data_IF_799632909728
#
_entry.id   IF_799632909728
#
_cell.length_a   1.000
_cell.length_b   1.000
_cell.length_c   1.000
_cell.angle_alpha   90.00
_cell.angle_beta   90.00
_cell.angle_gamma   90.00
#
_symmetry.space_group_name_H-M   'P 1'
#
loop_
_entity.id
_entity.type
_entity.pdbx_description
1 polymer ?
#
# COMPACT_ATOMS: atom_id res chain seq x y z
N UNK A 1 10.61 27.24 5.69
CA UNK A 1 10.81 26.27 5.57
C UNK A 1 10.33 25.50 6.89
N UNK A 2 9.65 24.48 6.52
CA UNK A 2 8.56 23.73 7.58
C UNK A 2 9.82 22.77 8.06
N UNK A 3 10.45 22.61 9.17
CA UNK A 3 11.47 22.71 9.95
C UNK A 3 11.19 21.12 10.18
N UNK A 4 9.86 21.08 10.50
CA UNK A 4 9.77 19.40 11.03
C UNK A 4 9.48 18.49 9.57
N UNK A 5 9.22 18.85 8.58
CA UNK A 5 9.13 18.12 7.38
C UNK A 5 10.93 17.57 6.84
N UNK A 6 11.78 18.48 7.31
CA UNK A 6 13.21 18.14 7.07
C UNK A 6 13.83 17.09 8.02
N UNK A 7 12.97 16.97 8.76
CA UNK A 7 13.33 15.96 10.50
C UNK A 7 12.77 14.93 10.06
N UNK A 8 11.87 14.41 8.92
CA UNK A 8 10.91 13.54 8.74
C UNK A 8 11.77 13.05 7.50
N UNK A 9 11.72 13.42 6.02
CA UNK A 9 11.88 13.06 4.75
C UNK A 9 13.73 13.49 4.49
N UNK A 10 14.15 12.94 3.88
CA UNK A 10 15.14 13.26 3.50
C UNK A 10 15.05 14.61 2.01
N UNK A 11 15.25 15.42 2.48
CA UNK A 11 14.85 16.86 1.29
C UNK A 11 15.78 16.95 0.88
N UNK A 12 17.55 16.69 1.53
CA UNK A 12 18.42 17.36 0.52
C UNK A 12 18.45 16.62 -0.44
N UNK A 13 17.89 14.92 -0.64
CA UNK A 13 17.90 14.01 -1.58
C UNK A 13 16.79 13.93 -2.48
N UNK A 14 15.28 14.51 -1.82
CA UNK A 14 14.10 14.41 -2.21
C UNK A 14 13.44 15.61 -1.67
N UNK A 15 13.69 17.55 -2.44
CA UNK A 15 13.07 18.26 -2.15
C UNK A 15 11.85 18.39 -2.38
N UNK A 16 10.94 17.63 -1.99
CA UNK A 16 9.64 17.42 -2.42
C UNK A 16 8.62 19.11 -1.85
N UNK A 17 9.48 19.33 -1.27
CA UNK A 17 8.82 21.35 -1.26
C UNK A 17 9.07 22.20 -2.13
N UNK A 18 9.88 21.66 -3.56
CA UNK A 18 9.93 22.49 -4.44
C UNK A 18 10.19 21.55 -5.27
N UNK A 19 8.86 21.16 -5.70
CA UNK A 19 8.84 21.13 -7.27
C UNK A 19 9.30 21.49 -8.64
N UNK A 20 9.87 22.41 -8.32
CA UNK A 20 10.24 23.03 -9.72
C UNK A 20 11.75 23.13 -9.67
N UNK A 21 12.14 22.58 -8.73
CA UNK A 21 14.28 22.25 -8.27
C UNK A 21 14.14 20.74 -9.58
N UNK A 22 14.93 20.45 -10.59
CA UNK A 22 15.96 19.62 -11.32
C UNK A 22 16.03 18.32 -10.56
N UNK A 23 15.67 18.29 -9.53
CA UNK A 23 16.34 16.56 -8.76
C UNK A 23 14.37 16.53 -8.59
N UNK A 24 13.91 17.05 -8.51
CA UNK A 24 12.02 16.58 -8.17
C UNK A 24 11.91 16.29 -9.65
N UNK A 25 11.73 17.05 -10.55
CA UNK A 25 11.28 17.09 -11.84
C UNK A 25 12.26 15.49 -12.60
N UNK A 26 13.31 15.25 -12.84
CA UNK A 26 14.01 14.02 -12.86
C UNK A 26 13.10 13.32 -12.34
N UNK A 27 12.71 13.28 -10.57
CA UNK A 27 11.92 12.17 -9.85
C UNK A 27 11.06 11.64 -10.59
N UNK A 28 9.89 12.62 -10.53
CA UNK A 28 8.85 12.47 -10.87
C UNK A 28 8.73 12.12 -12.50
N UNK A 29 9.20 12.72 -13.25
CA UNK A 29 9.52 11.68 -14.78
C UNK A 29 10.18 10.38 -14.60
N UNK A 30 10.77 9.96 -13.67
CA UNK A 30 11.18 8.60 -13.06
C UNK A 30 9.86 7.60 -13.03
N UNK A 31 9.06 8.35 -11.98
CA UNK A 31 8.28 7.45 -11.39
C UNK A 31 7.50 7.13 -12.36
N UNK A 32 7.26 8.75 -13.09
CA UNK A 32 5.79 8.20 -14.11
C UNK A 32 6.06 7.17 -14.83
N UNK A 33 7.38 7.00 -15.59
CA UNK A 33 7.85 6.04 -16.58
C UNK A 33 7.87 4.90 -16.01
N UNK A 34 8.18 4.65 -14.92
CA UNK A 34 8.47 3.26 -14.06
C UNK A 34 6.26 3.13 -13.95
N UNK A 35 5.70 3.91 -13.25
CA UNK A 35 4.23 3.74 -13.27
C UNK A 35 3.60 3.47 -14.16
N UNK A 36 4.02 3.90 -15.77
CA UNK A 36 3.92 3.23 -16.61
C UNK A 36 3.99 1.94 -17.40
N UNK A 37 5.37 1.72 -17.26
CA UNK A 37 6.20 0.36 -17.44
C UNK A 37 5.35 -0.83 -16.77
N UNK A 38 5.50 -0.38 -15.40
CA UNK A 38 5.48 -1.62 -14.34
C UNK A 38 4.68 -1.66 -13.25
N UNK A 39 3.42 -0.14 -13.33
CA UNK A 39 2.80 -0.25 -12.48
C UNK A 39 3.23 0.36 -11.10
N UNK A 40 4.17 0.29 -11.12
CA UNK A 40 5.58 0.01 -9.96
C UNK A 40 6.30 1.39 -9.80
N UNK A 41 6.70 2.15 -8.55
CA UNK A 41 7.79 3.22 -8.57
C UNK A 41 8.34 3.00 -7.28
N UNK A 42 9.45 3.12 -6.64
CA UNK A 42 9.97 3.43 -5.29
C UNK A 42 10.91 4.34 -5.01
N UNK A 43 10.56 5.37 -4.06
CA UNK A 43 11.49 6.01 -3.78
C UNK A 43 12.43 5.29 -2.52
N UNK A 44 13.37 5.34 -3.01
CA UNK A 44 14.61 4.63 -1.60
C UNK A 44 14.83 5.62 -0.32
N UNK A 45 14.72 4.92 0.66
CA UNK A 45 14.97 6.06 1.94
C UNK A 45 14.49 7.19 1.88
N UNK A 46 13.50 7.21 1.44
CA UNK A 46 12.08 8.18 1.59
C UNK A 46 12.22 9.13 3.19
N UNK A 47 12.16 8.42 4.15
CA UNK A 47 11.95 8.63 5.36
C UNK A 47 13.45 8.44 6.05
N UNK A 48 13.75 9.69 6.71
CA UNK A 48 15.17 9.39 7.52
C UNK A 48 15.01 8.27 8.91
N UNK A 49 16.08 7.99 8.84
CA UNK A 49 16.47 6.90 10.14
C UNK A 49 15.95 7.31 11.40
N UNK A 50 16.02 8.23 12.04
CA UNK A 50 15.16 8.79 13.19
C UNK A 50 14.23 8.84 13.46
N UNK A 51 13.29 9.18 12.01
CA UNK A 51 12.08 9.56 11.88
C UNK A 51 11.10 8.26 12.24
N UNK A 52 11.68 7.06 11.31
CA UNK A 52 11.32 6.20 10.75
C UNK A 52 11.61 5.13 12.28
N UNK A 53 12.74 5.32 13.10
CA UNK A 53 12.17 4.82 14.32
C UNK A 53 11.60 5.06 15.63
N UNK A 54 10.82 6.73 14.98
CA UNK A 54 9.74 7.18 16.15
C UNK A 54 8.47 6.48 15.39
N UNK A 55 8.55 6.39 13.97
CA UNK A 55 7.27 5.92 13.72
C UNK A 55 6.79 4.55 13.74
N UNK A 56 8.06 3.83 13.91
CA UNK A 56 8.36 2.01 14.59
C UNK A 56 7.72 1.99 15.83
N UNK A 57 8.82 3.39 17.10
CA UNK A 57 7.98 2.85 18.37
C UNK A 57 6.44 3.49 18.21
N UNK A 58 5.84 4.35 17.67
CA UNK A 58 4.32 5.39 18.11
C UNK A 58 3.97 4.01 17.36
N UNK A 59 4.38 3.38 16.66
CA UNK A 59 3.49 1.81 16.17
C UNK A 59 3.34 0.78 17.09
N UNK A 60 4.22 0.59 17.76
CA UNK A 60 4.54 -0.75 18.63
C UNK A 60 3.91 -0.43 20.20
N UNK A 61 3.72 0.57 20.21
CA UNK A 61 2.71 1.06 21.47
C UNK A 61 1.04 0.70 21.29
N UNK A 62 1.02 0.56 20.24
CA UNK A 62 -0.63 0.51 19.50
C UNK A 62 -0.96 -1.11 19.10
N UNK A 63 0.23 -1.68 19.19
CA UNK A 63 0.08 -3.45 18.71
C UNK A 63 -1.33 -4.23 19.21
N UNK A 64 -1.59 -4.13 20.67
CA UNK A 64 -3.00 -4.45 21.01
C UNK A 64 -4.19 -3.75 20.32
N UNK A 65 -4.19 -2.62 19.68
CA UNK A 65 -5.55 -2.08 18.62
C UNK A 65 -5.33 -2.78 17.28
N UNK A 66 -4.69 -3.65 17.20
CA UNK A 66 -4.38 -4.78 15.75
C UNK A 66 -5.64 -5.51 15.64
N UNK A 67 -6.38 -4.94 14.82
CA UNK A 67 -7.22 -5.99 14.56
C UNK A 67 -6.52 -7.53 13.51
N UNK A 68 -6.54 -8.75 13.89
CA UNK A 68 -6.44 -9.55 12.93
C UNK A 68 -7.20 -10.02 12.33
N UNK A 69 -6.95 -10.44 10.97
CA UNK A 69 -8.03 -10.59 10.54
C UNK A 69 -7.27 -12.13 9.33
N UNK A 70 -8.21 -13.28 9.86
CA UNK A 70 -7.85 -14.82 9.05
C UNK A 70 -9.61 -14.98 8.11
N UNK A 71 -9.19 -14.91 6.94
CA UNK A 71 -10.26 -15.15 6.26
C UNK A 71 -9.78 -15.93 4.60
N UNK A 72 -10.74 -16.15 4.48
CA UNK A 72 -10.54 -16.68 2.64
C UNK A 72 -11.27 -15.94 1.76
N UNK A 73 -10.48 -15.41 0.89
CA UNK A 73 -10.98 -14.16 -0.45
C UNK A 73 -10.01 -14.84 -1.59
N UNK A 74 -10.99 -14.45 -2.82
CA UNK A 74 -10.36 -14.38 -4.36
C UNK A 74 -9.50 -13.35 -4.36
N UNK A 75 -9.31 -13.05 -5.26
CA UNK A 75 -8.58 -11.86 -6.11
C UNK A 75 -8.97 -10.32 -6.30
N UNK A 76 -10.17 -11.04 -6.27
CA UNK A 76 -11.31 -9.68 -6.54
C UNK A 76 -11.86 -8.86 -5.01
N UNK A 77 -10.95 -9.46 -3.95
CA UNK A 77 -11.74 -9.28 -2.63
C UNK A 77 -12.94 -9.85 -1.93
N UNK A 78 -13.54 -10.54 -2.51
CA UNK A 78 -14.62 -11.47 -2.18
C UNK A 78 -14.63 -12.65 -1.67
N UNK A 79 -15.37 -12.21 0.06
CA UNK A 79 -15.29 -13.52 0.97
C UNK A 79 -16.17 -14.76 -0.14
N UNK A 80 -17.57 -14.23 -0.72
CA UNK A 80 -18.37 -15.30 -0.63
C UNK A 80 -18.40 -16.26 -2.42
N UNK A 81 -18.34 -17.33 -2.64
CA UNK A 81 -18.61 -17.67 -4.32
C UNK A 81 -19.53 -17.52 -4.47
N UNK A 82 -19.50 -17.87 -6.19
CA UNK A 82 -20.73 -17.39 -6.92
C UNK A 82 -20.61 -18.41 -7.79
N UNK A 83 -21.53 -19.54 -7.89
CA UNK A 83 -22.01 -20.48 -8.47
C UNK A 83 -22.47 -20.35 -10.06
N UNK A 84 -22.43 -19.19 -10.52
CA UNK A 84 -23.24 -18.88 -11.49
C UNK A 84 -21.61 -18.74 -12.72
N UNK A 85 -20.67 -18.64 -11.94
CA UNK A 85 -19.63 -18.93 -12.93
C UNK A 85 -19.08 -20.16 -12.93
N UNK A 86 -17.91 -20.58 -14.04
CA UNK A 86 -17.45 -21.38 -13.94
C UNK A 86 -16.56 -21.55 -13.14
N UNK A 87 -16.36 -23.15 -12.75
CA UNK A 87 -15.33 -24.04 -11.49
C UNK A 87 -13.83 -23.57 -11.46
N UNK A 88 -13.31 -22.95 -12.75
CA UNK A 88 -12.33 -22.27 -12.49
C UNK A 88 -12.05 -20.89 -13.18
N UNK A 89 -13.35 -20.35 -12.81
CA UNK A 89 -12.90 -19.24 -12.84
C UNK A 89 -12.46 -18.08 -11.84
N UNK A 90 -11.05 -16.72 -12.32
CA UNK A 90 -10.54 -16.68 -11.16
C UNK A 90 -11.57 -16.03 -10.17
N UNK A 91 -12.52 -15.34 -10.30
CA UNK A 91 -13.21 -15.37 -8.65
C UNK A 91 -13.96 -16.20 -7.91
N UNK A 92 -13.53 -17.18 -8.48
CA UNK A 92 -13.91 -18.81 -7.33
C UNK A 92 -12.74 -19.66 -7.20
N UNK A 93 -11.56 -18.81 -7.15
CA UNK A 93 -10.24 -19.13 -6.65
C UNK A 93 -9.89 -18.47 -5.12
N UNK A 94 -10.27 -19.10 -4.18
CA UNK A 94 -10.51 -18.51 -3.02
C UNK A 94 -8.85 -18.80 -2.05
N UNK A 95 -8.04 -17.43 -1.73
CA UNK A 95 -7.28 -17.90 -1.09
C UNK A 95 -7.13 -17.38 0.63
N UNK A 96 -6.20 -18.37 1.01
CA UNK A 96 -5.94 -17.56 2.81
C UNK A 96 -5.73 -16.33 2.62
N UNK A 97 -6.38 -15.57 3.59
CA UNK A 97 -5.69 -14.11 3.95
C UNK A 97 -5.59 -13.87 5.76
N UNK A 98 -4.18 -13.79 6.09
CA UNK A 98 -3.96 -13.38 7.74
C UNK A 98 -2.99 -12.10 7.68
N UNK A 99 -3.78 -11.47 7.74
CA UNK A 99 -2.89 -10.26 8.53
C UNK A 99 -3.94 -9.02 9.20
N UNK A 100 -3.01 -8.28 9.96
CA UNK A 100 -3.87 -6.70 10.70
C UNK A 100 -3.70 -5.82 10.01
N UNK A 101 -4.43 -4.83 10.49
CA UNK A 101 -5.00 -3.77 10.27
C UNK A 101 -5.43 -2.45 11.91
N UNK A 102 -4.28 -1.48 11.66
CA UNK A 102 -4.41 -0.72 12.66
C UNK A 102 -5.12 0.96 12.45
N UNK A 103 -5.81 0.84 12.54
CA UNK A 103 -6.56 1.96 12.23
C UNK A 103 -5.92 3.42 12.77
N UNK A 104 -6.06 4.56 11.89
CA UNK A 104 -5.26 5.96 11.80
C UNK A 104 -5.51 6.33 13.42
N UNK A 105 -6.58 6.27 13.49
CA UNK A 105 -7.17 6.91 14.96
C UNK A 105 -6.71 6.33 15.93
N UNK A 106 -6.04 5.41 16.14
CA UNK A 106 -5.21 4.79 17.27
C UNK A 106 -3.80 5.54 17.72
N UNK A 107 -3.48 6.61 17.15
CA UNK A 107 -2.45 7.14 16.20
C UNK A 107 -2.19 8.96 17.30
N UNK A 108 -1.35 9.24 17.49
CA UNK A 108 -1.49 10.67 18.52
C UNK A 108 -1.64 11.67 17.36
N UNK A 109 -2.52 12.59 18.00
CA UNK A 109 -2.36 13.67 16.71
C UNK A 109 -0.79 14.09 15.98
N UNK A 110 -0.05 14.38 16.78
CA UNK A 110 1.02 14.76 16.63
C UNK A 110 2.41 13.50 16.24
N UNK A 111 1.89 12.63 15.48
CA UNK A 111 2.59 11.14 15.20
C UNK A 111 3.07 11.56 13.63
N UNK A 112 4.11 11.29 13.88
CA UNK A 112 5.26 11.40 12.99
C UNK A 112 4.47 11.36 11.61
N UNK A 113 3.75 10.02 11.11
CA UNK A 113 3.06 9.53 10.26
C UNK A 113 2.19 10.53 9.76
N UNK A 114 1.06 10.66 10.94
CA UNK A 114 0.24 11.48 10.65
C UNK A 114 0.09 12.80 10.22
N UNK A 115 1.66 13.73 10.96
CA UNK A 115 2.30 14.71 10.20
C UNK A 115 2.08 14.71 8.83
N UNK A 116 3.16 13.68 8.00
CA UNK A 116 3.83 13.81 6.95
C UNK A 116 2.61 13.70 6.28
N UNK A 117 1.55 12.66 5.82
CA UNK A 117 0.28 12.82 5.83
C UNK A 117 -0.69 14.19 5.35
N UNK A 118 -0.52 15.05 6.24
CA UNK A 118 -1.22 15.97 6.36
C UNK A 118 -0.30 17.04 5.68
N UNK A 119 0.52 17.23 5.36
CA UNK A 119 1.11 18.02 4.55
C UNK A 119 1.22 18.06 3.14
N UNK A 120 1.14 19.47 2.66
CA UNK A 120 1.04 19.67 0.91
C UNK A 120 1.90 19.34 0.12
N UNK A 121 3.22 19.34 0.28
CA UNK A 121 4.39 18.87 -0.05
C UNK A 121 4.10 17.45 -0.35
N UNK A 122 3.71 16.44 0.48
CA UNK A 122 3.94 14.87 0.23
C UNK A 122 2.71 14.98 -0.63
N UNK A 123 1.46 15.70 -0.59
CA UNK A 123 0.15 15.42 -1.49
C UNK A 123 0.30 16.23 -2.69
N UNK A 124 0.46 16.91 -3.53
CA UNK A 124 1.50 17.84 -4.32
C UNK A 124 2.35 16.70 -5.10
N UNK A 125 3.56 16.49 -4.37
CA UNK A 125 4.77 15.13 -5.16
C UNK A 125 3.93 13.93 -5.60
N UNK A 126 3.21 13.50 -4.84
CA UNK A 126 2.59 11.82 -4.92
C UNK A 126 1.36 12.37 -6.00
N UNK A 127 0.75 13.37 -6.42
CA UNK A 127 -0.18 13.89 -7.48
C UNK A 127 0.88 14.07 -8.86
N UNK A 128 1.77 14.62 -8.58
CA UNK A 128 2.74 15.05 -9.96
C UNK A 128 3.52 13.44 -10.36
N UNK A 129 3.79 12.61 -9.39
CA UNK A 129 4.36 11.18 -9.85
C UNK A 129 3.31 10.03 -10.46
N UNK A 130 2.16 10.64 -9.90
CA UNK A 130 1.09 10.21 -10.45
C UNK A 130 0.66 10.67 -12.06
N UNK A 131 0.32 11.57 -12.46
CA UNK A 131 0.36 12.55 -13.07
C UNK A 131 -1.08 12.76 -13.38
N UNK A 132 -1.84 13.06 -12.25
CA UNK A 132 -3.18 13.01 -11.84
C UNK A 132 -3.64 14.29 -10.60
N UNK A 133 -3.67 14.70 -10.95
CA UNK A 133 -5.00 16.34 -10.25
C UNK A 133 -5.98 16.99 -10.63
N UNK A 134 -6.86 16.98 -9.60
CA UNK A 134 -6.38 16.47 -8.28
C UNK A 134 -6.52 15.45 -7.64
N UNK A 135 -5.95 15.30 -7.05
CA UNK A 135 -5.88 14.10 -5.66
C UNK A 135 -6.28 14.52 -4.20
N UNK A 136 -6.82 13.92 -3.23
CA UNK A 136 -7.02 14.55 -1.96
C UNK A 136 -6.89 13.55 -1.07
N UNK A 137 -6.68 14.16 0.25
CA UNK A 137 -6.82 12.99 1.09
C UNK A 137 -8.12 12.50 1.80
N UNK A 138 -7.98 11.34 2.13
CA UNK A 138 -9.24 10.80 2.42
C UNK A 138 -9.88 11.53 3.10
N UNK A 139 -11.02 11.69 3.49
CA UNK A 139 -12.20 11.84 4.70
C UNK A 139 -12.03 10.65 5.88
N UNK A 140 -11.94 9.49 5.26
CA UNK A 140 -12.56 8.81 6.79
C UNK A 140 -11.23 8.70 7.66
N UNK A 141 -11.36 8.79 8.73
CA UNK A 141 -10.45 9.24 9.81
C UNK A 141 -9.86 8.03 10.69
N UNK A 142 -10.84 7.00 10.36
CA UNK A 142 -10.14 5.92 10.29
C UNK A 142 -8.78 5.06 9.40
N UNK A 143 -8.74 5.45 8.14
CA UNK A 143 -8.25 4.63 7.01
C UNK A 143 -6.92 5.69 6.39
N UNK A 144 -7.78 7.16 7.06
CA UNK A 144 -6.44 8.05 6.01
C UNK A 144 -4.63 7.76 6.04
N UNK A 145 -4.35 7.01 7.05
CA UNK A 145 -2.73 6.70 6.86
C UNK A 145 -2.79 5.34 7.92
N UNK A 146 -3.93 4.14 7.09
CA UNK A 146 -3.83 2.88 8.21
C UNK A 146 -2.16 1.96 8.29
N UNK A 147 -2.34 1.37 9.20
CA UNK A 147 -0.88 0.40 8.85
C UNK A 147 -1.52 -0.99 8.84
N UNK A 148 -0.91 -1.85 8.06
CA UNK A 148 -0.87 -3.46 7.55
C UNK A 148 0.18 -4.01 8.31
N UNK A 149 -0.09 -4.78 9.53
CA UNK A 149 0.54 -5.53 10.26
C UNK A 149 0.35 -7.45 10.05
N UNK A 150 1.37 -7.57 9.33
CA UNK A 150 1.71 -8.91 9.25
C UNK A 150 2.60 -9.59 10.21
N UNK A 151 2.03 -10.36 11.51
CA UNK A 151 2.90 -11.06 11.95
C UNK A 151 3.22 -12.08 11.62
N UNK A 152 4.31 -13.09 12.24
CA UNK A 152 4.69 -14.57 11.78
C UNK A 152 3.60 -15.49 10.94
N UNK A 153 3.92 -16.17 10.52
CA UNK A 153 2.77 -16.52 9.25
C UNK A 153 1.89 -15.75 8.56
N UNK A 154 2.10 -14.41 8.82
CA UNK A 154 1.07 -13.60 7.81
C UNK A 154 0.98 -13.52 6.60
N UNK A 155 0.11 -13.49 5.58
CA UNK A 155 -0.28 -13.21 4.32
C UNK A 155 -1.43 -12.60 3.54
N UNK A 156 -0.34 -12.67 2.67
CA UNK A 156 -1.79 -11.00 1.90
C UNK A 156 -2.03 -12.27 0.55
N UNK A 157 -2.53 -12.95 0.02
CA UNK A 157 -3.09 -13.56 -1.14
C UNK A 157 -2.79 -12.15 -2.85
N UNK A 158 -2.53 -12.90 -3.69
CA UNK A 158 -3.11 -12.64 -4.69
C UNK A 158 -4.48 -11.73 -4.58
N UNK A 159 -4.53 -10.22 -5.57
CA UNK A 159 -5.31 -9.56 -5.46
C UNK A 159 -5.39 -8.36 -5.92
N UNK A 160 -6.35 -7.47 -6.20
CA UNK A 160 -6.36 -6.45 -6.83
C UNK A 160 -6.98 -5.37 -5.53
N UNK A 161 -6.46 -3.83 -6.14
CA UNK A 161 -7.01 -3.17 -5.12
C UNK A 161 -8.24 -2.42 -5.63
N UNK A 162 -9.06 -2.24 -4.76
CA UNK A 162 -10.12 -1.42 -5.08
C UNK A 162 -9.96 0.48 -5.64
N UNK A 163 -8.99 0.82 -4.94
CA UNK A 163 -8.52 2.43 -5.51
C UNK A 163 -7.43 1.79 -7.03
N UNK A 164 -7.44 3.20 -7.97
CA UNK A 164 -6.38 3.40 -8.62
C UNK A 164 -4.97 3.39 -8.59
N UNK A 165 -4.74 3.95 -7.07
CA UNK A 165 -3.47 3.79 -6.62
C UNK A 165 -3.42 3.70 -5.28
N UNK A 166 -2.31 3.22 -5.13
CA UNK A 166 -1.85 2.82 -3.45
C UNK A 166 -0.68 3.95 -3.29
N UNK A 167 -0.62 4.31 -1.73
CA UNK A 167 0.91 4.48 -1.23
C UNK A 167 1.30 3.83 -0.10
N UNK A 168 2.57 3.56 -0.30
CA UNK A 168 3.06 2.37 0.64
C UNK A 168 4.34 2.62 1.38
N UNK A 169 4.40 3.05 2.40
CA UNK A 169 5.54 2.81 3.01
C UNK A 169 6.09 2.05 4.36
N UNK A 170 7.22 1.64 3.84
CA UNK A 170 7.99 0.25 4.88
C UNK A 170 8.11 0.70 5.98
N UNK A 171 7.93 0.40 7.04
CA UNK A 171 8.43 0.52 8.24
C UNK A 171 9.29 -0.12 9.15
N UNK A 172 8.73 -1.36 9.19
CA UNK A 172 9.44 -2.67 9.35
C UNK A 172 9.62 -3.47 8.09
N UNK A 173 11.01 -4.67 7.52
CA UNK A 173 11.00 -5.28 6.71
C UNK A 173 10.47 -6.58 7.67
N UNK A 174 10.12 -7.49 8.10
CA UNK A 174 10.36 -9.31 8.68
C UNK A 174 11.62 -9.87 8.24
N UNK A 175 12.10 -11.07 8.76
CA UNK A 175 13.46 -11.80 9.06
C UNK A 175 13.55 -12.27 7.80
N UNK A 176 12.44 -12.96 7.28
CA UNK A 176 12.78 -13.09 5.77
C UNK A 176 10.97 -13.87 5.81
N UNK A 177 10.99 -13.78 4.23
CA UNK A 177 9.16 -14.03 3.47
C UNK A 177 8.93 -12.23 3.04
N UNK A 178 7.22 -12.17 3.20
CA UNK A 178 7.11 -10.65 3.36
C UNK A 178 7.43 -10.41 1.83
N UNK A 179 7.44 -10.96 0.65
CA UNK A 179 8.05 -10.10 -0.30
C UNK A 179 6.82 -9.62 -1.07
N UNK A 180 6.95 -8.39 -1.86
CA UNK A 180 5.39 -8.07 -2.87
C UNK A 180 5.92 -8.31 -4.12
N UNK A 181 4.73 -9.25 -4.48
CA UNK A 181 4.80 -9.41 -5.70
C UNK A 181 3.82 -9.17 -6.26
N UNK A 182 4.03 -8.81 -7.76
CA UNK A 182 3.10 -8.30 -9.20
C UNK A 182 3.32 -8.90 -9.99
N UNK A 183 2.08 -8.27 -10.79
CA UNK A 183 1.98 -8.77 -12.62
C UNK A 183 1.45 -7.14 -13.18
N UNK A 184 2.61 -6.58 -13.54
CA UNK A 184 2.18 -4.89 -13.90
C UNK A 184 0.86 -5.51 -15.07
N UNK A 185 0.30 -4.42 -15.10
CA UNK A 185 -0.85 -3.84 -16.02
C UNK A 185 -1.56 -5.29 -16.88
N UNK A 186 -2.08 -6.62 -15.81
CA UNK A 186 -2.47 -7.46 -15.95
C UNK A 186 -3.76 -7.37 -16.35
N UNK A 187 -4.42 -6.44 -16.03
CA UNK A 187 -5.99 -5.95 -16.23
C UNK A 187 -5.95 -4.14 -17.01
N UNK A 188 -7.22 -3.91 -17.51
CA UNK A 188 -7.38 -2.66 -18.09
C UNK A 188 -8.90 -2.51 -18.01
N UNK A 189 -9.37 -1.33 -17.76
CA UNK A 189 -11.11 -0.97 -18.02
C UNK A 189 -11.30 -1.09 -18.77
N UNK A 190 -12.76 -2.02 -18.58
CA UNK A 190 -13.64 -3.03 -19.28
C UNK A 190 -12.42 -4.52 -20.16
N UNK A 191 -11.66 -4.53 -19.41
CA UNK A 191 -10.89 -5.82 -19.67
C UNK A 191 -10.13 -6.75 -18.58
N UNK A 192 -10.83 -7.73 -17.93
CA UNK A 192 -10.81 -7.79 -16.84
C UNK A 192 -9.31 -9.23 -17.25
N UNK A 193 -8.99 -9.46 -18.14
CA UNK A 193 -8.59 -10.41 -18.59
C UNK A 193 -8.23 -11.75 -18.11
N UNK A 194 -9.57 -12.35 -17.50
CA UNK A 194 -9.66 -13.19 -16.85
C UNK A 194 -8.32 -14.55 -16.87
N UNK A 195 -8.18 -14.95 -18.03
CA UNK A 195 -7.35 -16.08 -18.76
C UNK A 195 -6.13 -16.04 -18.02
N UNK A 196 -5.41 -14.43 -18.64
CA UNK A 196 -4.03 -14.17 -18.06
C UNK A 196 -4.00 -14.14 -16.47
N UNK A 197 -4.84 -13.61 -15.29
CA UNK A 197 -5.45 -13.52 -14.13
C UNK A 197 -5.39 -15.20 -13.69
N UNK A 198 -6.12 -16.36 -14.43
CA UNK A 198 -6.09 -17.75 -13.85
C UNK A 198 -4.85 -18.02 -13.97
N UNK A 199 -4.09 -17.92 -15.18
CA UNK A 199 -2.45 -18.62 -15.30
C UNK A 199 -1.86 -18.10 -14.04
N UNK A 200 -1.74 -16.79 -13.65
CA UNK A 200 -1.18 -16.38 -12.12
C UNK A 200 -1.29 -17.29 -10.88
N UNK A 201 -2.50 -17.39 -10.71
CA UNK A 201 -3.01 -18.13 -9.78
C UNK A 201 -3.21 -19.43 -10.20
N UNK A 202 -3.06 -20.16 -10.39
CA UNK A 202 -2.59 -21.73 -11.34
C UNK A 202 -0.83 -21.47 -10.64
N UNK A 203 -0.19 -20.94 -10.74
CA UNK A 203 1.37 -21.30 -10.24
C UNK A 203 2.09 -20.46 -11.51
N UNK A 204 1.62 -19.91 -12.82
CA UNK A 204 2.23 -18.98 -13.69
C UNK A 204 3.20 -17.55 -12.73
N UNK A 205 4.40 -18.22 -13.08
CA UNK A 205 5.65 -16.64 -12.87
C UNK A 205 5.96 -15.87 -13.72
N UNK A 206 5.84 -16.15 -14.73
CA UNK A 206 6.32 -15.64 -16.39
C UNK A 206 6.35 -14.04 -15.92
N UNK A 207 5.22 -13.53 -15.66
CA UNK A 207 4.87 -12.39 -15.38
C UNK A 207 5.20 -11.63 -13.97
N UNK A 208 5.57 -12.42 -13.15
CA UNK A 208 5.66 -11.87 -12.14
C UNK A 208 6.67 -11.36 -11.70
N UNK A 209 6.99 -10.09 -11.10
CA UNK A 209 8.00 -9.54 -10.75
C UNK A 209 7.97 -9.01 -9.13
N UNK A 210 9.27 -9.12 -8.29
CA UNK A 210 9.28 -8.77 -7.26
C UNK A 210 9.92 -7.58 -6.54
N UNK A 211 9.49 -7.10 -5.31
CA UNK A 211 10.21 -6.20 -5.21
C UNK A 211 10.40 -6.07 -4.06
N UNK A 212 11.50 -6.09 -3.77
CA UNK A 212 11.56 -5.92 -1.86
C UNK A 212 12.07 -4.33 -1.56
N UNK A 213 11.29 -3.70 -0.85
CA UNK A 213 11.33 -2.64 0.17
C UNK A 213 12.43 -2.91 1.19
N UNK A 214 13.15 -2.04 1.58
CA UNK A 214 13.30 -1.51 2.43
C UNK A 214 12.58 -0.33 3.43
N UNK A 215 13.30 -0.70 4.53
CA UNK A 215 12.27 -0.09 5.97
C UNK A 215 12.29 2.02 5.42
N UNK A 216 11.86 2.75 5.21
CA UNK A 216 12.13 3.98 4.69
C UNK A 216 11.63 4.49 3.19
N UNK A 217 11.54 3.10 2.74
CA UNK A 217 11.11 3.51 1.05
C UNK A 217 9.41 3.18 1.08
N UNK A 218 9.27 4.63 0.60
CA UNK A 218 8.43 4.86 0.00
C UNK A 218 7.55 4.44 -1.35
N UNK A 219 6.96 3.30 -1.37
CA UNK A 219 6.14 3.13 -2.95
C UNK A 219 4.89 3.80 -3.73
N UNK A 220 4.65 4.15 -4.65
CA UNK A 220 3.78 4.10 -5.24
C UNK A 220 3.36 3.28 -6.22
N UNK A 221 1.98 2.83 -6.53
CA UNK A 221 1.15 1.50 -7.21
C UNK A 221 0.12 1.55 -7.76
N UNK A 222 0.05 1.68 -9.03
CA UNK A 222 -1.49 1.46 -9.52
C UNK A 222 -2.27 0.02 -9.35
N UNK A 223 -2.43 0.18 -7.81
CA UNK A 223 -3.14 -1.44 -7.20
C UNK A 223 -4.31 -2.45 -8.33
N UNK A 224 -5.39 -1.00 -8.58
CA UNK A 224 -6.45 -1.52 -9.56
C UNK A 224 -6.25 -2.52 -10.47
N UNK A 225 -5.42 -2.09 -11.16
CA UNK A 225 -5.06 -3.31 -12.71
C UNK A 225 -3.92 -3.83 -12.39
N UNK A 226 -3.30 -4.06 -10.98
CA UNK A 226 -2.08 -4.91 -10.81
C UNK A 226 -2.64 -6.10 -9.52
N UNK A 227 -2.35 -7.50 -10.23
CA UNK A 227 -2.40 -8.50 -9.40
C UNK A 227 -1.21 -8.37 -8.91
N UNK A 228 -1.76 -8.43 -7.11
CA UNK A 228 -0.29 -8.68 -6.47
C UNK A 228 -0.71 -9.31 -5.17
N UNK A 229 0.70 -9.29 -4.47
CA UNK A 229 0.48 -10.41 -3.44
C UNK A 229 1.41 -9.76 -2.06
N UNK A 230 1.50 -10.09 -0.89
CA UNK A 230 2.85 -10.08 -0.09
C UNK A 230 2.92 -11.61 0.24
N UNK A 231 3.64 -12.29 0.02
CA UNK A 231 4.29 -13.60 0.47
C UNK A 231 4.04 -13.75 1.88
N UNK A 232 4.50 -14.81 2.46
CA UNK A 232 3.83 -15.22 3.63
C UNK A 232 5.44 -14.65 4.56
N UNK A 233 5.02 -14.43 5.82
CA UNK A 233 6.22 -13.79 6.28
C UNK A 233 6.75 -14.75 7.98
N UNK A 234 8.21 -15.16 7.44
CA UNK A 234 8.83 -16.10 8.43
C UNK A 234 10.04 -15.23 9.23
N UNK A 235 10.00 -16.73 10.19
CA UNK A 235 10.70 -15.76 11.38
C UNK A 235 9.79 -15.09 12.43
N UNK A 236 10.76 -14.77 13.10
CA UNK A 236 10.19 -14.10 14.43
C UNK A 236 9.46 -12.43 14.20
N UNK A 237 9.86 -11.60 13.30
CA UNK A 237 9.57 -10.50 12.95
C UNK A 237 8.87 -10.10 12.18
N UNK A 238 8.09 -9.28 12.69
CA UNK A 238 6.42 -9.07 11.84
C UNK A 238 7.02 -7.94 10.64
N UNK A 239 6.24 -7.17 9.91
CA UNK A 239 6.03 -6.41 8.23
C UNK A 239 5.48 -6.01 8.60
N UNK A 240 5.52 -4.46 9.05
CA UNK A 240 5.07 -3.30 8.94
C UNK A 240 5.14 -2.35 7.91
N UNK A 241 3.50 -2.42 7.26
CA UNK A 241 3.22 -1.03 6.11
C UNK A 241 2.43 0.06 6.83
N UNK A 242 2.91 1.14 6.37
CA UNK A 242 1.72 2.46 6.47
C UNK A 242 1.19 2.45 5.09
N UNK A 243 -0.08 2.48 5.15
CA UNK A 243 -1.29 3.00 3.63
C UNK A 243 -1.36 4.16 3.81
N UNK A 244 -0.30 5.74 3.51
CA UNK A 244 -1.41 6.54 3.31
C UNK A 244 -2.38 6.76 2.23
N UNK A 245 -3.20 7.00 2.21
CA UNK A 245 -4.32 6.92 1.19
C UNK A 245 -4.98 8.43 0.90
N UNK A 246 -4.69 8.70 -0.41
CA UNK A 246 -4.91 9.80 -1.43
C UNK A 246 -6.17 9.30 -2.36
N UNK A 247 -6.89 9.77 -2.63
CA UNK A 247 -7.91 9.62 -3.52
C UNK A 247 -8.31 10.70 -4.73
N UNK A 248 -8.93 9.90 -5.62
CA UNK A 248 -9.82 11.11 -6.03
C UNK A 248 -11.05 11.82 -6.02
N UNK A 249 -11.66 10.72 -5.24
CA UNK A 249 -13.02 11.40 -4.33
C UNK A 249 -12.67 11.72 -2.94
N UNK A 250 -12.38 13.19 -2.02
CA UNK A 250 -12.10 12.65 -0.75
C UNK A 250 -13.49 11.79 -0.01
N UNK A 251 -14.24 11.96 -0.35
CA UNK A 251 -15.97 11.41 0.01
C UNK A 251 -16.21 9.34 -0.10
N UNK A 252 -15.23 9.22 -1.04
CA UNK A 252 -15.77 8.06 -2.24
C UNK A 252 -15.81 6.64 -0.47
N UNK A 253 -16.49 6.01 -0.49
CA UNK A 253 -16.54 4.89 0.42
C UNK A 253 -16.09 3.79 0.02
N UNK A 254 -14.75 3.39 0.58
CA UNK A 254 -14.07 2.32 0.01
C UNK A 254 -15.25 0.94 1.03
N UNK A 255 -16.34 0.24 0.15
CA UNK A 255 -17.09 -0.44 0.89
C UNK A 255 -16.47 -1.92 1.13
N UNK A 256 -15.01 -2.06 1.05
CA UNK A 256 -14.44 -3.11 1.22
C UNK A 256 -13.09 -3.03 2.21
N UNK A 257 -13.00 -1.61 3.37
CA UNK A 257 -12.25 -1.65 4.48
C UNK A 257 -12.73 -3.19 5.11
N UNK A 258 -11.53 -3.97 5.93
CA UNK A 258 -12.03 -5.03 6.49
C UNK A 258 -12.78 -4.25 7.85
N UNK A 259 -14.02 -4.81 8.75
CA UNK A 259 -15.04 -4.49 9.42
C UNK A 259 -14.09 -3.44 10.21
N UNK A 260 -14.17 -2.52 11.21
CA UNK A 260 -13.39 -2.31 12.60
C UNK A 260 -13.70 -2.98 13.54
N UNK A 261 -13.16 -3.11 14.36
CA UNK A 261 -13.69 -4.13 15.43
C UNK A 261 -14.77 -3.59 16.14
N UNK A 262 -14.69 -1.96 16.06
CA UNK A 262 -16.09 -0.91 16.88
C UNK A 262 -17.34 -1.26 16.15
N UNK A 263 -17.40 -2.42 14.80
CA UNK A 263 -18.57 -2.14 13.62
C UNK A 263 -19.23 -3.49 14.44
N UNK A 264 -18.60 -4.28 15.58
CA UNK A 264 -19.17 -5.33 15.95
C UNK A 264 -19.45 -4.97 17.46
N UNK A 265 -20.70 -4.10 18.12
CA UNK A 265 -21.33 -3.85 18.54
C UNK A 265 -22.48 -4.53 18.59
#
# INVERSE_FOLDING_TARGET
>A
MNDRLNTIVDLKRYPIHDLNSTIIKNLVKKCKEELDQYSCSTIPNFILPKSLEVMNSELEKQLDEVYMSKESINAYLYAKDDPSLPDKHPKRNFMERYNGYLNSDCFPKNSEMKYLYETEELLKFVSACLGISPIYRWADPLACHAYNVMEPDGILPWHFDSCEFTLSLMIQKPEKGGIFEYCPNIRAPGNENFNEVKKVLEGDRSRVRQLKLEPGDLQIFKGRFTLHRVTKVEGQKSRYMCIPAYVLDPYSCLLYTSPSPRDRG
#
